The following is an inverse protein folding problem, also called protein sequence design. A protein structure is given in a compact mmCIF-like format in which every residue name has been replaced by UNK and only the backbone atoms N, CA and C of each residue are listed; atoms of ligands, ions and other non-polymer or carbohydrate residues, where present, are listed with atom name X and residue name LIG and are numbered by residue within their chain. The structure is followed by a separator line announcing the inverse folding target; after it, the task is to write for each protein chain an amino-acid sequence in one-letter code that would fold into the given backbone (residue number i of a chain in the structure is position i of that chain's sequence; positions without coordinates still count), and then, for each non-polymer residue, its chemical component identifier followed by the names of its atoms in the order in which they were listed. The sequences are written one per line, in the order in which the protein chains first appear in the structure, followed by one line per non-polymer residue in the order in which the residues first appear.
data_IF_173182056246
#
_entry.id   IF_173182056246
#
_cell.length_a   1.000
_cell.length_b   1.000
_cell.length_c   1.000
_cell.angle_alpha   90.00
_cell.angle_beta   90.00
_cell.angle_gamma   90.00
#
_symmetry.space_group_name_H-M   'P 1'
#
loop_
_entity.id
_entity.type
_entity.pdbx_description
1 polymer ?
#
# COMPACT_ATOMS: atom_id res chain seq x y z
N UNK A 1 -2.23 -25.84 -8.43
CA UNK A 1 -0.66 -25.99 -7.42
C UNK A 1 -1.75 -25.69 -6.45
N UNK A 2 -1.71 -26.13 -5.03
CA UNK A 2 -1.79 -25.69 -3.89
C UNK A 2 -1.00 -24.98 -3.05
N UNK A 3 -1.78 -24.15 -2.34
CA UNK A 3 -1.27 -23.15 -1.67
C UNK A 3 -0.25 -23.79 -0.45
N UNK A 4 -0.72 -24.58 0.32
CA UNK A 4 0.24 -25.43 1.34
C UNK A 4 1.66 -25.77 0.26
N UNK A 5 1.55 -26.07 -0.84
CA UNK A 5 2.87 -26.16 -1.86
C UNK A 5 3.57 -24.79 -1.75
N UNK A 6 2.84 -23.53 -1.90
CA UNK A 6 3.82 -22.24 -2.03
C UNK A 6 4.59 -22.16 -0.94
N UNK A 7 3.41 -22.16 0.56
CA UNK A 7 3.88 -21.90 1.57
C UNK A 7 5.07 -23.05 2.10
N UNK A 8 5.10 -24.00 1.68
CA UNK A 8 6.53 -25.29 2.47
C UNK A 8 7.38 -24.79 1.72
N UNK A 9 7.60 -24.35 0.61
CA UNK A 9 8.71 -23.79 -0.48
C UNK A 9 9.26 -22.80 0.28
N UNK A 10 8.66 -21.77 0.48
CA UNK A 10 8.59 -20.17 1.10
C UNK A 10 9.23 -20.82 2.27
N UNK A 11 8.78 -21.76 3.17
CA UNK A 11 8.91 -21.66 4.98
C UNK A 11 10.47 -22.31 4.62
N UNK A 12 10.56 -23.39 3.97
CA UNK A 12 11.71 -24.24 3.44
C UNK A 12 13.24 -23.39 3.66
N UNK A 13 13.19 -22.13 2.82
CA UNK A 13 13.97 -21.47 2.05
C UNK A 13 14.16 -20.52 2.60
N UNK A 14 13.10 -19.44 3.43
CA UNK A 14 13.35 -18.46 4.42
C UNK A 14 13.17 -18.43 5.46
N UNK A 15 12.91 -19.69 6.03
CA UNK A 15 12.68 -19.72 7.68
C UNK A 15 12.12 -18.85 8.24
N UNK A 16 12.89 -18.50 9.09
CA UNK A 16 12.64 -17.18 10.36
C UNK A 16 12.41 -15.54 9.59
N UNK A 17 12.53 -15.59 8.33
CA UNK A 17 11.98 -14.69 7.84
C UNK A 17 10.66 -14.50 7.32
N UNK A 18 10.06 -15.87 7.65
CA UNK A 18 9.04 -15.94 7.44
C UNK A 18 8.03 -16.08 9.20
N UNK A 19 7.20 -14.66 9.79
CA UNK A 19 6.95 -14.74 10.79
C UNK A 19 5.28 -15.26 11.01
N UNK A 20 4.96 -14.96 9.60
CA UNK A 20 3.00 -15.63 9.72
C UNK A 20 2.49 -16.07 8.18
N UNK A 21 1.31 -16.98 8.37
CA UNK A 21 0.68 -16.76 7.24
C UNK A 21 -0.73 -17.16 7.09
N UNK A 22 -1.36 -16.70 6.71
CA UNK A 22 -2.82 -16.83 6.35
C UNK A 22 -3.60 -17.46 5.11
N UNK A 23 -4.35 -17.78 4.98
CA UNK A 23 -4.92 -17.90 3.84
C UNK A 23 -6.66 -17.62 4.33
N UNK A 24 -7.22 -16.88 3.42
CA UNK A 24 -8.52 -16.06 3.26
C UNK A 24 -9.00 -16.52 1.66
N UNK A 25 -10.31 -16.62 1.54
CA UNK A 25 -11.01 -17.14 0.42
C UNK A 25 -10.13 -17.58 -0.78
N UNK A 26 -9.23 -18.46 -0.55
CA UNK A 26 -8.44 -19.06 -1.17
C UNK A 26 -7.13 -18.45 -1.55
N UNK A 27 -7.09 -17.23 -0.92
CA UNK A 27 -5.37 -16.53 -1.13
C UNK A 27 -5.02 -16.73 -0.19
N UNK A 28 -3.48 -17.37 -0.59
CA UNK A 28 -2.72 -17.42 0.03
C UNK A 28 -1.88 -16.43 1.12
N UNK A 29 -2.00 -15.60 1.92
CA UNK A 29 -1.03 -14.53 2.47
C UNK A 29 0.54 -14.59 3.28
N UNK A 30 1.58 -14.10 3.04
CA UNK A 30 2.44 -14.53 3.99
C UNK A 30 3.13 -13.15 4.48
N UNK A 31 3.62 -13.41 5.59
CA UNK A 31 4.14 -12.28 6.18
C UNK A 31 5.57 -12.33 6.68
N UNK A 32 6.69 -11.29 5.81
CA UNK A 32 7.79 -11.86 6.42
C UNK A 32 8.52 -10.08 6.52
N UNK A 33 9.78 -10.82 6.89
CA UNK A 33 10.73 -9.46 6.82
C UNK A 33 10.87 -8.09 5.66
N UNK A 34 11.00 -7.08 6.25
CA UNK A 34 10.86 -6.04 4.72
C UNK A 34 12.23 -6.10 4.26
N UNK A 35 13.41 -6.63 4.75
CA UNK A 35 14.93 -7.03 4.81
C UNK A 35 14.90 -8.05 3.51
N UNK A 36 14.26 -8.96 3.40
CA UNK A 36 14.35 -9.99 2.68
C UNK A 36 13.32 -9.66 1.46
N UNK A 37 12.76 -9.06 1.64
CA UNK A 37 11.54 -8.27 0.32
C UNK A 37 11.64 -8.74 -1.10
N UNK A 38 12.94 -8.24 -1.55
CA UNK A 38 13.69 -8.51 -2.99
C UNK A 38 13.98 -9.76 -3.12
N UNK A 39 14.30 -10.55 -2.12
CA UNK A 39 15.10 -12.39 -1.88
C UNK A 39 13.54 -12.97 -2.24
N UNK A 40 12.73 -12.99 -1.14
CA UNK A 40 11.23 -13.50 -1.65
C UNK A 40 10.78 -13.62 -3.03
N UNK A 41 10.28 -12.31 -3.47
CA UNK A 41 9.74 -11.59 -4.69
C UNK A 41 10.59 -12.31 -5.94
N UNK A 42 12.08 -12.64 -5.82
CA UNK A 42 13.08 -12.98 -6.86
C UNK A 42 12.77 -14.44 -6.72
N UNK A 43 12.54 -14.98 -6.06
CA UNK A 43 12.43 -16.21 -5.64
C UNK A 43 11.25 -17.09 -5.83
N UNK A 44 9.70 -16.41 -6.28
CA UNK A 44 8.63 -16.38 -6.71
C UNK A 44 8.47 -16.47 -8.01
N UNK A 45 9.46 -15.36 -8.34
CA UNK A 45 9.36 -15.09 -9.86
C UNK A 45 10.77 -16.68 -11.06
N UNK A 46 11.64 -16.83 -10.15
CA UNK A 46 12.79 -17.40 -10.84
C UNK A 46 12.46 -18.86 -10.45
N UNK A 47 12.31 -19.34 -8.90
CA UNK A 47 11.62 -20.94 -9.34
C UNK A 47 10.70 -21.52 -10.21
N UNK A 48 11.29 -22.54 -11.21
CA UNK A 48 10.27 -23.11 -12.49
C UNK A 48 8.83 -23.44 -11.79
N UNK A 49 9.11 -24.08 -10.74
CA UNK A 49 7.86 -25.25 -10.28
C UNK A 49 6.96 -23.86 -9.73
N UNK A 50 7.07 -22.39 -9.12
CA UNK A 50 6.47 -21.46 -9.06
C UNK A 50 6.16 -20.27 -9.79
N UNK A 51 7.11 -20.05 -10.25
CA UNK A 51 6.64 -19.49 -11.61
C UNK A 51 6.02 -18.07 -11.74
N UNK A 52 5.70 -16.74 -10.60
CA UNK A 52 4.96 -15.83 -10.81
C UNK A 52 5.28 -14.94 -11.39
N UNK A 53 4.95 -14.73 -12.28
CA UNK A 53 5.55 -14.20 -13.55
C UNK A 53 4.48 -12.81 -13.88
N UNK A 54 3.67 -12.12 -13.42
CA UNK A 54 2.91 -11.21 -13.09
C UNK A 54 2.99 -10.42 -11.61
N UNK A 55 2.97 -9.23 -11.60
CA UNK A 55 2.75 -8.51 -10.35
C UNK A 55 1.77 -7.88 -10.56
N UNK A 56 0.55 -8.23 -10.12
CA UNK A 56 -0.88 -7.83 -10.38
C UNK A 56 -1.14 -6.23 -9.74
N UNK A 57 -0.49 -6.05 -8.24
CA UNK A 57 -1.09 -5.12 -7.79
C UNK A 57 0.06 -4.48 -6.32
N UNK A 58 0.84 -3.64 -6.12
CA UNK A 58 1.77 -2.93 -5.05
C UNK A 58 1.08 -1.78 -4.39
N UNK A 59 0.69 -2.52 -3.11
CA UNK A 59 -0.29 -1.03 -2.41
C UNK A 59 -0.06 -1.44 -0.81
N UNK A 60 -0.07 -0.01 0.17
CA UNK A 60 0.13 -0.10 1.98
C UNK A 60 -1.15 0.07 2.09
N UNK A 61 -0.73 -0.20 3.81
CA UNK A 61 -1.66 0.16 4.31
C UNK A 61 -1.50 0.37 5.74
N UNK A 62 -2.16 1.40 6.12
CA UNK A 62 -2.16 2.28 7.33
C UNK A 62 -2.37 1.70 8.70
N UNK A 63 -2.19 0.82 9.77
CA UNK A 63 -2.59 0.37 10.87
C UNK A 63 -1.73 1.75 12.17
N UNK A 64 -2.88 2.80 12.54
CA UNK A 64 -1.63 3.17 13.39
C UNK A 64 -1.82 2.70 14.73
N UNK A 65 -2.53 1.99 15.32
CA UNK A 65 -2.89 1.46 16.71
C UNK A 65 -1.57 0.41 16.70
N UNK A 66 -0.79 -0.02 15.65
CA UNK A 66 0.45 -1.28 15.33
C UNK A 66 1.55 -0.43 15.15
N UNK A 67 2.40 -0.51 16.87
CA UNK A 67 3.60 0.04 17.02
C UNK A 67 4.46 -0.55 16.24
N UNK A 68 5.56 0.13 15.56
CA UNK A 68 6.63 -0.39 14.78
C UNK A 68 5.67 -1.32 13.50
N UNK A 69 4.81 -1.29 13.28
CA UNK A 69 4.03 -2.01 12.24
C UNK A 69 3.23 -1.29 11.30
N UNK A 70 3.26 -0.15 11.56
CA UNK A 70 2.25 0.84 11.15
C UNK A 70 2.00 0.50 9.60
N UNK A 71 2.85 0.94 8.67
CA UNK A 71 2.75 0.95 7.62
C UNK A 71 2.89 -0.61 7.41
N UNK A 72 2.16 -1.07 6.07
CA UNK A 72 2.21 -2.47 5.84
C UNK A 72 2.17 -2.62 4.12
N UNK A 73 3.08 -2.55 4.06
CA UNK A 73 3.30 -2.77 1.94
C UNK A 73 3.13 -4.35 1.71
N UNK A 74 2.04 -4.42 0.57
CA UNK A 74 1.35 -5.37 0.17
C UNK A 74 1.80 -5.52 -1.77
N UNK A 75 2.33 -6.67 -1.91
CA UNK A 75 2.56 -7.15 -3.14
C UNK A 75 1.70 -8.05 -3.52
N UNK A 76 0.81 -8.43 -4.37
CA UNK A 76 -0.05 -9.42 -4.98
C UNK A 76 0.76 -9.63 -6.43
N UNK A 77 1.70 -11.12 -5.80
CA UNK A 77 1.42 -11.67 -6.89
C UNK A 77 0.81 -12.58 -7.82
N UNK A 78 0.84 -12.79 -9.15
CA UNK A 78 0.01 -14.62 -9.73
C UNK A 78 0.85 -14.82 -11.10
N UNK A 79 0.95 -16.28 -11.31
CA UNK A 79 1.07 -17.24 -11.51
C UNK A 79 -0.25 -17.25 -12.86
N UNK A 80 -0.10 -16.87 -14.11
CA UNK A 80 -0.48 -17.04 -15.10
C UNK A 80 -1.18 -18.13 -15.62
N UNK A 81 0.07 -18.90 -15.56
CA UNK A 81 -0.14 -20.02 -16.21
C UNK A 81 -0.70 -21.13 -15.34
N UNK A 82 -0.63 -21.16 -13.62
CA UNK A 82 -1.17 -22.11 -13.15
C UNK A 82 -2.29 -21.24 -11.98
N UNK A 83 -2.79 -20.00 -12.34
CA UNK A 83 -3.95 -19.40 -11.84
C UNK A 83 -4.20 -19.43 -10.90
N UNK A 84 -3.22 -19.35 -9.58
CA UNK A 84 -2.58 -19.04 -8.58
C UNK A 84 -2.02 -17.74 -8.23
N UNK A 85 -2.55 -17.27 -6.70
CA UNK A 85 -2.03 -15.95 -6.36
C UNK A 85 -1.65 -15.86 -4.96
N UNK A 86 -0.45 -15.03 -4.55
CA UNK A 86 -0.28 -15.00 -3.32
C UNK A 86 0.32 -13.55 -3.21
N UNK A 87 -0.12 -13.46 -1.79
CA UNK A 87 -0.06 -11.97 -0.92
C UNK A 87 1.32 -11.76 -0.42
N UNK A 88 2.16 -11.09 -0.31
CA UNK A 88 3.43 -11.06 0.53
C UNK A 88 3.03 -9.23 1.24
N UNK A 89 3.36 -9.30 2.76
CA UNK A 89 3.01 -8.54 3.78
C UNK A 89 4.52 -8.48 4.01
N UNK A 90 4.40 -6.99 3.75
CA UNK A 90 5.79 -6.26 5.05
C UNK A 90 5.19 -4.98 5.84
N UNK A 91 5.59 -5.75 6.63
CA UNK A 91 5.34 -4.50 7.79
C UNK A 91 6.91 -3.39 8.33
N UNK A 92 6.27 -2.48 7.86
CA UNK A 92 7.10 -1.27 8.65
C UNK A 92 6.59 -0.10 9.30
N UNK A 93 8.09 0.34 10.34
CA UNK A 93 7.58 1.48 10.79
C UNK A 93 7.30 2.87 10.22
N UNK A 94 6.09 3.55 10.46
CA UNK A 94 6.19 4.95 10.35
C UNK A 94 7.45 5.60 10.11
N UNK A 95 8.00 5.72 11.57
CA UNK A 95 9.64 6.27 11.46
C UNK A 95 10.60 6.18 9.87
N UNK A 96 10.45 4.77 9.94
CA UNK A 96 11.66 4.48 8.99
C UNK A 96 10.63 3.88 7.95
N UNK A 97 9.92 4.15 6.96
CA UNK A 97 8.87 3.74 6.24
C UNK A 97 9.89 3.21 4.70
N UNK A 98 10.69 2.00 4.74
CA UNK A 98 12.12 1.88 3.54
C UNK A 98 11.80 0.78 3.01
N UNK A 99 11.83 0.37 2.20
CA UNK A 99 11.83 -0.62 1.73
C UNK A 99 12.56 -1.15 0.29
N UNK A 100 12.95 -2.32 -0.20
CA UNK A 100 14.10 -2.13 -1.60
C UNK A 100 12.85 -2.11 -2.50
N UNK A 101 13.55 -1.71 -3.85
CA UNK A 101 12.80 -1.49 -5.05
C UNK A 101 12.68 -2.85 -5.52
N UNK A 102 11.48 -2.93 -6.22
CA UNK A 102 11.08 -4.37 -6.85
C UNK A 102 10.92 -4.17 -8.26
N UNK A 103 11.74 -3.03 -8.78
CA UNK A 103 11.71 -2.48 -10.52
C UNK A 103 12.86 -2.93 -11.26
N UNK A 104 13.30 -3.71 -10.60
CA UNK A 104 14.51 -4.63 -11.14
C UNK A 104 13.87 -5.70 -11.87
N UNK A 105 12.94 -6.80 -11.12
CA UNK A 105 11.94 -7.74 -10.87
C UNK A 105 11.48 -7.77 -11.95
N UNK A 106 10.23 -6.51 -11.53
CA UNK A 106 8.83 -6.68 -12.36
C UNK A 106 9.01 -4.77 -12.90
N UNK A 107 9.13 -4.44 -14.03
CA UNK A 107 8.37 -3.20 -14.42
C UNK A 107 7.73 -2.42 -14.04
N UNK A 108 6.40 -3.51 -14.12
CA UNK A 108 5.14 -2.43 -13.18
C UNK A 108 5.57 -2.04 -12.05
N UNK A 109 6.33 -2.51 -11.18
CA UNK A 109 6.40 -1.71 -9.96
C UNK A 109 6.64 -0.11 -9.78
N UNK A 110 7.45 0.33 -11.11
CA UNK A 110 7.64 1.69 -11.34
C UNK A 110 6.67 2.58 -10.79
N UNK A 111 5.32 2.28 -11.33
CA UNK A 111 4.63 2.92 -11.13
C UNK A 111 3.56 2.97 -9.86
N UNK A 112 3.38 1.51 -10.01
CA UNK A 112 3.34 1.36 -8.35
C UNK A 112 3.42 1.85 -7.12
N UNK A 113 4.79 1.66 -6.78
CA UNK A 113 5.67 1.95 -5.69
C UNK A 113 5.71 3.53 -5.95
N UNK A 114 5.65 4.37 -7.00
CA UNK A 114 5.60 5.50 -6.87
C UNK A 114 4.28 5.90 -6.46
N UNK A 115 3.39 5.71 -6.96
CA UNK A 115 1.51 5.81 -5.78
C UNK A 115 1.83 5.25 -4.27
N UNK A 116 2.53 3.75 -4.24
CA UNK A 116 2.62 3.67 -2.52
C UNK A 116 3.42 5.00 -2.16
N UNK A 117 4.18 5.37 -2.35
CA UNK A 117 5.33 6.57 -2.28
C UNK A 117 4.47 7.85 -2.06
N UNK A 118 3.61 8.27 -3.11
CA UNK A 118 3.06 9.17 -2.85
C UNK A 118 1.58 9.36 -1.70
N UNK A 119 0.50 8.28 -1.66
CA UNK A 119 0.14 8.49 -0.96
C UNK A 119 0.26 7.59 0.44
N UNK A 120 1.45 7.07 0.73
CA UNK A 120 1.97 6.56 1.91
C UNK A 120 3.00 6.71 2.37
N UNK A 121 3.72 7.24 1.67
CA UNK A 121 5.14 8.00 2.11
C UNK A 121 6.35 6.43 2.51
N UNK A 122 5.66 5.43 2.01
CA UNK A 122 6.68 4.64 1.61
C UNK A 122 7.87 4.84 0.90
N UNK A 123 9.44 4.95 1.37
CA UNK A 123 10.27 5.39 0.74
C UNK A 123 11.14 3.81 -0.13
N UNK A 124 10.85 3.90 -1.39
CA UNK A 124 11.27 2.59 -2.17
C UNK A 124 12.95 2.80 -2.16
N UNK A 125 13.94 2.00 -1.65
CA UNK A 125 15.38 1.77 -1.52
C UNK A 125 15.38 1.33 -3.00
N UNK A 126 16.66 2.71 -3.60
CA UNK A 126 17.04 1.95 -5.04
C UNK A 126 16.59 2.07 -6.27
N UNK A 127 15.03 2.61 -6.00
CA UNK A 127 14.02 3.29 -7.11
C UNK A 127 14.70 4.22 -8.62
N UNK A 128 14.52 4.24 -9.41
CA UNK A 128 15.40 4.85 -10.73
C UNK A 128 14.63 6.37 -10.63
N UNK A 129 13.69 6.80 -10.44
CA UNK A 129 12.91 7.96 -10.31
C UNK A 129 11.86 8.09 -9.01
N UNK A 130 11.87 7.99 -7.96
CA UNK A 130 10.76 7.93 -7.08
C UNK A 130 9.89 9.56 -6.94
N UNK A 131 9.36 9.66 -7.50
CA UNK A 131 8.44 11.27 -6.87
C UNK A 131 7.06 10.70 -7.42
N UNK A 132 5.79 11.93 -6.91
CA UNK A 132 5.18 11.58 -6.87
C UNK A 132 4.50 11.57 -8.07
N UNK A 133 3.23 11.20 -8.33
CA UNK A 133 2.69 10.73 -9.32
C UNK A 133 1.60 11.12 -10.00
N UNK A 134 0.39 11.12 -8.32
CA UNK A 134 -0.87 11.92 -8.38
C UNK A 134 -1.31 12.92 -8.07
N UNK A 135 -0.54 13.40 -6.91
CA UNK A 135 -0.46 14.59 -6.25
C UNK A 135 0.23 15.67 -6.84
N UNK A 136 0.13 16.76 -6.11
CA UNK A 136 0.49 17.87 -6.64
C UNK A 136 2.01 18.26 -5.60
N UNK A 137 3.17 18.59 -6.48
CA UNK A 137 4.72 18.24 -5.91
C UNK A 137 5.12 18.90 -4.64
N UNK A 138 4.32 20.13 -4.67
CA UNK A 138 4.83 20.40 -3.20
C UNK A 138 3.56 19.78 -1.85
N UNK A 139 3.19 19.43 -2.20
CA UNK A 139 2.22 18.35 -0.80
C UNK A 139 3.27 17.68 0.03
N UNK A 140 2.79 18.07 1.52
CA UNK A 140 3.91 17.66 2.51
C UNK A 140 3.34 16.27 3.56
N UNK A 141 2.30 15.85 2.78
CA UNK A 141 1.44 14.85 3.30
C UNK A 141 1.25 13.96 2.39
N UNK A 142 0.61 12.72 3.13
CA UNK A 142 0.06 11.47 2.23
C UNK A 142 -1.55 11.06 2.20
N UNK A 143 -1.99 11.55 1.94
CA UNK A 143 -3.74 11.24 1.96
C UNK A 143 -4.07 10.18 2.70
N UNK A 144 -3.65 9.19 2.24
CA UNK A 144 -3.98 7.87 2.65
C UNK A 144 -3.91 7.01 3.99
N UNK A 145 -2.75 8.27 4.86
CA UNK A 145 -2.90 7.61 6.49
C UNK A 145 -3.94 8.10 7.16
N UNK A 146 -4.37 7.15 8.07
CA UNK A 146 -5.92 7.64 8.78
C UNK A 146 -5.61 8.55 9.82
N UNK A 147 -4.34 9.16 9.72
CA UNK A 147 -3.99 10.65 10.66
C UNK A 147 -4.71 11.82 9.31
N UNK A 148 -4.77 11.41 8.14
CA UNK A 148 -5.20 13.08 7.75
C UNK A 148 -7.14 12.67 7.73
N UNK A 149 -7.76 13.82 7.81
CA UNK A 149 -9.42 14.18 7.58
C UNK A 149 -9.44 14.11 5.81
N UNK A 150 -10.58 13.43 5.85
CA UNK A 150 -11.40 12.90 4.86
C UNK A 150 -11.48 14.52 3.71
N UNK A 151 -12.04 15.54 4.26
CA UNK A 151 -11.60 16.94 3.86
C UNK A 151 -10.69 17.70 4.56
N UNK A 152 -10.14 18.16 3.17
CA UNK A 152 -8.80 19.47 3.23
C UNK A 152 -9.84 20.24 4.11
N UNK A 153 -9.41 20.70 5.01
CA UNK A 153 -9.42 21.98 6.14
C UNK A 153 -9.19 23.34 5.51
N UNK A 154 -8.86 23.49 4.67
CA UNK A 154 -8.28 24.40 3.79
C UNK A 154 -9.17 24.79 2.51
N UNK A 155 -10.06 23.98 2.48
CA UNK A 155 -11.13 24.12 0.85
C UNK A 155 -12.09 25.30 1.34
N UNK A 156 -11.91 26.19 1.02
CA UNK A 156 -12.98 27.52 0.78
C UNK A 156 -13.99 27.43 -0.19
N UNK A 157 -13.93 26.51 -1.05
CA UNK A 157 -14.94 26.40 -2.64
C UNK A 157 -16.62 25.50 -1.71
N UNK A 158 -15.93 25.21 -0.33
CA UNK A 158 -17.19 24.67 0.68
C UNK A 158 -17.64 25.07 1.53
N UNK A 159 -17.05 26.54 1.17
CA UNK A 159 -18.05 27.94 2.11
C UNK A 159 -19.42 28.20 2.01
N UNK A 160 -20.51 27.80 3.69
CA UNK A 160 -22.23 27.75 3.16
C UNK A 160 -22.10 29.02 2.73
N UNK A 161 -22.01 30.07 2.80
CA UNK A 161 -21.81 31.40 2.32
C UNK A 161 -21.87 31.49 0.84
N UNK A 162 -20.74 30.51 0.39
CA UNK A 162 -21.19 31.04 -1.17
C UNK A 162 -22.16 29.59 -2.07
N UNK A 163 -22.89 28.95 -1.22
CA UNK A 163 -23.87 28.13 -1.66
C UNK A 163 -25.32 28.79 -0.98
N UNK A 164 -25.50 30.13 -0.48
CA UNK A 164 -26.36 30.22 0.32
C UNK A 164 -26.88 29.78 1.34
N UNK A 165 -26.63 28.98 2.07
CA UNK A 165 -26.93 27.99 2.98
C UNK A 165 -25.70 29.31 4.41
N UNK A 166 -25.17 29.50 4.21
CA UNK A 166 -24.76 30.84 5.32
C UNK A 166 -25.09 31.81 5.69
N UNK A 167 -25.76 31.80 5.88
CA UNK A 167 -26.71 33.35 6.34
C UNK A 167 -28.41 33.20 7.32
N UNK A 168 -28.49 34.26 8.36
CA UNK A 168 -29.07 34.20 8.96
C UNK A 168 -29.71 35.32 7.70
N UNK A 169 -31.50 34.58 6.54
CA UNK A 169 -31.73 35.50 5.98
C UNK A 169 -32.61 36.67 6.81
N UNK A 170 -32.53 37.49 6.94
CA UNK A 170 -33.10 38.65 8.15
C UNK A 170 -34.57 39.02 6.96
N UNK A 171 -35.44 38.72 7.27
CA UNK A 171 -36.98 39.11 6.81
C UNK A 171 -37.18 39.68 7.58
N UNK A 172 -36.74 40.79 8.05
CA UNK A 172 -37.72 41.55 9.05
C UNK A 172 -37.70 40.97 10.41
N UNK A 173 -38.95 41.04 11.20
CA UNK A 173 -38.75 41.03 12.77
C UNK A 173 -39.12 39.14 12.64
N UNK A 174 -38.63 38.24 12.32
CA UNK A 174 -38.58 36.83 12.29
C UNK A 174 -37.43 36.80 11.88
N UNK A 175 -36.44 35.89 12.89
CA UNK A 175 -35.02 35.33 13.32
C UNK A 175 -35.81 33.53 12.56
N UNK A 176 -36.03 33.24 11.14
CA UNK A 176 -36.22 31.72 11.03
C UNK A 176 -34.82 31.24 11.08
N UNK A 177 -34.05 30.36 11.62
CA UNK A 177 -32.72 29.36 11.66
C UNK A 177 -33.21 28.32 10.79
N UNK A 178 -32.33 27.85 9.79
CA UNK A 178 -32.14 26.62 9.07
C UNK A 178 -31.88 25.60 9.80
#
# INVERSE_FOLDING_TARGET
MENSFIKDRLVQKFQEQIYGWEEQHGALIIHANREFNLKIIQYLKDDEQLAFNFLTDLTAIHYPNHQDEELVVTYLLYNMYKGVHVRLKFALPINDPKIFTATKIFETANWLERECFDFYGVDFVGHPNLIRIMNVDEMDYHPLRKEFPLEDQTRKDKDDEMFGRGGDFNFGHFNVKS
#
